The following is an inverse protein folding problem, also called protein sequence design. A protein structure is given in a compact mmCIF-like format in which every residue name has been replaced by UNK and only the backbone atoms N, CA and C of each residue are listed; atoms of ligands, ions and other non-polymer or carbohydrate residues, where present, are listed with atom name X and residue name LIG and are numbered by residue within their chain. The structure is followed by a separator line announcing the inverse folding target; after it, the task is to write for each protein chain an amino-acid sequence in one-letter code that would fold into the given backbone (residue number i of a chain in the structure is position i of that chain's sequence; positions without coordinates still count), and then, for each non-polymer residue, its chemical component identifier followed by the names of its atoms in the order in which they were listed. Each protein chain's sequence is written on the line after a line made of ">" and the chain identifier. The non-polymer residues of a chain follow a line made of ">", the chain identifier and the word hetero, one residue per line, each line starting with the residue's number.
data_IF_494199043366
#
_entry.id   IF_494199043366
#
_cell.length_a   1.000
_cell.length_b   1.000
_cell.length_c   1.000
_cell.angle_alpha   90.00
_cell.angle_beta   90.00
_cell.angle_gamma   90.00
#
_symmetry.space_group_name_H-M   'P 1'
#
loop_
_entity.id
_entity.type
_entity.pdbx_description
1 polymer ?
#
# COMPACT_ATOMS: atom_id res chain seq x y z
N UNK A 1 1.03 -17.78 -35.33
CA UNK A 1 0.05 -16.43 -35.13
C UNK A 1 -0.17 -16.12 -34.24
N UNK A 2 -1.04 -17.33 -33.89
CA UNK A 2 -2.29 -17.10 -32.75
C UNK A 2 -1.30 -16.81 -31.27
N UNK A 3 -0.57 -17.92 -31.42
CA UNK A 3 0.54 -17.31 -29.49
C UNK A 3 1.11 -16.30 -29.79
N UNK A 4 1.09 -15.68 -30.69
CA UNK A 4 1.84 -14.18 -30.56
C UNK A 4 0.74 -13.14 -29.84
N UNK A 5 -0.24 -13.23 -30.61
CA UNK A 5 -1.11 -12.34 -29.56
C UNK A 5 -1.11 -12.35 -27.78
N UNK A 6 -1.02 -14.08 -27.57
CA UNK A 6 -0.96 -14.30 -26.40
C UNK A 6 -0.29 -14.14 -25.72
N UNK A 7 0.98 -13.81 -26.49
CA UNK A 7 2.03 -13.18 -25.39
C UNK A 7 2.19 -11.88 -25.44
N UNK A 8 1.69 -11.28 -26.02
CA UNK A 8 1.60 -9.86 -26.05
C UNK A 8 0.52 -9.74 -24.83
N UNK A 9 -0.83 -10.08 -24.46
CA UNK A 9 -1.83 -10.15 -23.31
C UNK A 9 -0.78 -9.80 -22.23
N UNK A 10 0.71 -11.27 -22.28
CA UNK A 10 1.03 -11.36 -20.99
C UNK A 10 1.90 -10.24 -20.45
N UNK A 11 2.79 -9.90 -21.51
CA UNK A 11 3.64 -8.27 -21.06
C UNK A 11 2.60 -7.21 -20.33
N UNK A 12 1.51 -7.08 -21.04
CA UNK A 12 0.79 -5.77 -20.84
C UNK A 12 -0.02 -6.17 -19.46
N UNK A 13 -0.03 -7.53 -18.77
CA UNK A 13 -0.74 -7.61 -17.71
C UNK A 13 0.83 -7.78 -16.88
N UNK A 14 1.52 -7.83 -16.98
CA UNK A 14 2.77 -8.17 -15.94
C UNK A 14 3.37 -6.51 -15.44
N UNK A 15 3.18 -5.81 -16.35
CA UNK A 15 3.52 -4.76 -16.09
C UNK A 15 2.95 -4.03 -15.68
N UNK A 16 1.38 -4.04 -15.78
CA UNK A 16 0.30 -3.19 -14.96
C UNK A 16 0.32 -3.97 -13.69
N UNK A 17 1.10 -4.92 -13.29
CA UNK A 17 1.19 -5.36 -11.73
C UNK A 17 2.00 -5.14 -10.65
N UNK A 18 3.23 -4.94 -11.37
CA UNK A 18 4.77 -4.61 -10.88
C UNK A 18 4.40 -3.73 -9.67
N UNK A 19 5.11 -4.15 -8.47
CA UNK A 19 4.87 -3.48 -7.00
C UNK A 19 6.66 -4.15 -6.22
N UNK A 20 7.02 -3.22 -6.36
CA UNK A 20 8.66 -3.79 -5.33
C UNK A 20 7.76 -4.53 -3.96
N UNK A 21 8.39 -5.02 -3.74
CA UNK A 21 8.16 -5.85 -2.34
C UNK A 21 9.21 -5.58 -1.02
N UNK A 22 9.01 -5.63 0.32
CA UNK A 22 9.16 -5.64 1.62
C UNK A 22 8.92 -6.59 2.17
N UNK A 23 9.55 -6.86 3.22
CA UNK A 23 9.68 -8.13 4.10
C UNK A 23 8.95 -6.91 5.59
N UNK A 24 8.11 -8.06 6.10
CA UNK A 24 7.61 -6.99 7.90
C UNK A 24 8.72 -7.13 8.50
N UNK A 25 9.90 -7.91 8.67
CA UNK A 25 11.30 -7.73 9.63
C UNK A 25 12.01 -6.67 8.76
N UNK A 26 11.45 -6.02 7.70
CA UNK A 26 12.28 -5.08 6.85
C UNK A 26 11.82 -3.58 7.10
N UNK A 27 10.82 -3.43 7.68
CA UNK A 27 9.54 -2.18 8.22
C UNK A 27 10.47 -1.37 9.39
N UNK A 28 10.26 -0.25 9.50
CA UNK A 28 10.56 0.60 10.30
C UNK A 28 9.60 -0.18 11.43
N UNK A 29 10.11 -0.07 12.43
CA UNK A 29 9.39 -0.68 13.91
C UNK A 29 7.56 0.40 13.74
N UNK A 30 7.64 1.73 13.44
CA UNK A 30 6.15 2.31 13.65
C UNK A 30 5.48 1.79 11.98
N UNK A 31 5.99 1.43 11.48
CA UNK A 31 5.40 0.52 10.36
C UNK A 31 4.56 -0.80 10.99
N UNK A 32 5.58 -1.90 11.63
CA UNK A 32 5.31 -2.44 11.77
C UNK A 32 3.85 -2.89 13.00
N UNK A 33 4.14 -1.79 13.99
CA UNK A 33 2.94 -1.19 14.66
C UNK A 33 1.67 -0.60 14.40
N UNK A 34 1.71 -0.34 13.05
CA UNK A 34 0.88 0.29 11.88
C UNK A 34 -0.11 -0.83 11.89
N UNK A 35 0.49 -1.83 10.96
CA UNK A 35 0.34 -3.14 10.98
C UNK A 35 -0.14 -3.55 11.84
N UNK A 36 0.07 -3.94 12.96
CA UNK A 36 -0.71 -4.34 14.21
C UNK A 36 -2.17 -3.95 14.21
N UNK A 37 -1.53 -2.93 14.68
CA UNK A 37 -3.08 -2.21 14.42
C UNK A 37 -4.16 -2.31 13.53
N UNK A 38 -3.65 -2.27 12.45
CA UNK A 38 -5.03 -2.54 11.29
C UNK A 38 -5.47 -4.00 11.20
N UNK A 39 -4.63 -4.68 11.93
CA UNK A 39 -5.01 -6.06 11.67
C UNK A 39 -6.07 -6.29 12.85
N UNK A 40 -5.70 -5.46 13.89
CA UNK A 40 -6.50 -5.93 15.23
C UNK A 40 -7.65 -4.68 14.72
N UNK A 41 -8.07 -3.87 13.95
CA UNK A 41 -9.38 -3.04 13.79
C UNK A 41 -9.07 -2.13 14.43
N UNK A 42 -8.20 -1.30 14.80
CA UNK A 42 -8.01 -0.18 15.56
C UNK A 42 -8.05 -0.02 17.00
N UNK A 43 -8.00 0.30 18.12
CA UNK A 43 -8.40 1.55 17.57
C UNK A 43 -7.13 2.54 17.10
N UNK A 44 -7.30 3.61 16.28
CA UNK A 44 -6.21 4.15 15.55
C UNK A 44 -5.75 5.81 15.99
N UNK A 45 -4.54 5.91 15.60
CA UNK A 45 -4.18 7.02 16.87
C UNK A 45 -4.24 8.67 15.81
N UNK A 46 -5.04 8.51 14.44
CA UNK A 46 -5.20 9.85 13.78
C UNK A 46 -6.41 9.89 13.50
N UNK A 47 -7.30 11.19 12.98
CA UNK A 47 -8.60 10.71 12.39
C UNK A 47 -8.64 10.39 11.38
N UNK A 48 -7.21 10.23 10.18
CA UNK A 48 -7.44 10.32 8.88
C UNK A 48 -7.20 8.68 8.69
N UNK A 49 -7.07 7.88 9.79
CA UNK A 49 -6.79 6.79 9.55
C UNK A 49 -7.86 5.85 8.95
N UNK A 50 -7.77 4.62 8.43
CA UNK A 50 -9.00 4.08 7.63
C UNK A 50 -9.51 4.86 6.90
N UNK A 51 -9.34 6.09 6.12
CA UNK A 51 -9.87 6.92 5.47
C UNK A 51 -9.66 6.08 3.85
N UNK A 52 -10.50 6.44 2.85
CA UNK A 52 -10.71 5.78 1.40
C UNK A 52 -8.94 6.85 0.93
N UNK A 53 -8.42 5.64 0.58
CA UNK A 53 -7.06 6.27 -0.62
C UNK A 53 -7.90 5.92 -1.97
N UNK A 54 -7.61 7.08 -3.01
CA UNK A 54 -7.90 6.97 -4.25
C UNK A 54 -7.71 6.33 -5.30
N UNK A 55 -6.05 6.60 -4.99
CA UNK A 55 -5.28 5.85 -6.01
C UNK A 55 -5.10 6.36 -7.21
N UNK A 56 -5.04 7.91 -7.42
CA UNK A 56 -5.39 8.62 -8.28
C UNK A 56 -4.29 8.63 -9.52
N UNK A 57 -3.05 8.57 -8.63
CA UNK A 57 -2.09 8.26 -10.26
C UNK A 57 -1.49 7.20 -10.50
N UNK A 58 -2.55 6.02 -9.67
CA UNK A 58 -2.31 4.92 -10.32
C UNK A 58 -1.23 3.49 -10.23
N UNK A 59 -0.86 4.21 -8.94
CA UNK A 59 0.98 3.57 -8.26
C UNK A 59 0.48 1.97 -8.25
N UNK A 60 -0.72 1.89 -7.43
CA UNK A 60 -1.37 0.50 -7.10
C UNK A 60 -1.99 -0.19 -8.27
N UNK A 61 -2.30 -1.42 -8.04
CA UNK A 61 -3.28 -1.73 -8.96
C UNK A 61 -4.49 -1.05 -8.91
N UNK A 62 -5.42 -1.06 -10.41
CA UNK A 62 -6.65 -0.11 -10.23
C UNK A 62 -7.47 -1.59 -9.55
N UNK A 63 -8.53 -0.54 -8.98
CA UNK A 63 -9.54 -1.26 -8.23
C UNK A 63 -10.84 -0.30 -8.39
N UNK A 64 -11.85 -1.06 -7.81
CA UNK A 64 -12.78 0.04 -7.52
C UNK A 64 -13.01 1.13 -6.46
N UNK A 65 -13.34 2.08 -6.26
CA UNK A 65 -13.41 2.99 -5.00
C UNK A 65 -13.97 2.66 -3.66
N UNK A 66 -12.80 2.49 -2.75
CA UNK A 66 -13.30 2.06 -1.13
C UNK A 66 -12.31 0.97 -1.12
N UNK A 67 -11.43 0.39 -2.08
CA UNK A 67 -10.81 -1.10 -2.25
C UNK A 67 -9.87 -0.60 -1.39
N UNK A 68 -9.21 0.85 -1.51
CA UNK A 68 -7.79 0.97 0.00
C UNK A 68 -7.90 2.37 0.54
N UNK A 69 -7.46 1.36 1.71
CA UNK A 69 -7.96 2.57 3.30
C UNK A 69 -6.48 2.73 3.14
N UNK A 70 -6.23 3.94 3.48
CA UNK A 70 -5.40 4.47 4.32
C UNK A 70 -4.81 4.64 5.33
N UNK A 71 -3.63 4.21 6.51
CA UNK A 71 -3.13 4.10 7.81
C UNK A 71 -1.84 4.69 7.48
N UNK A 72 -1.81 6.02 8.92
CA UNK A 72 -0.79 6.53 8.84
C UNK A 72 0.53 5.81 9.91
N UNK A 73 1.96 5.62 9.42
CA UNK A 73 3.12 5.61 9.91
C UNK A 73 3.81 6.81 10.38
N UNK A 74 3.58 6.73 12.19
CA UNK A 74 3.94 7.94 12.69
C UNK A 74 5.83 8.14 12.42
N UNK A 75 6.44 9.20 11.88
CA UNK A 75 7.53 9.48 11.72
C UNK A 75 8.03 9.90 13.37
N UNK A 76 8.71 9.53 13.79
CA UNK A 76 9.53 10.06 14.61
C UNK A 76 10.40 11.32 15.02
N UNK A 77 9.90 12.44 15.51
CA UNK A 77 10.29 13.74 15.89
C UNK A 77 9.79 14.75 14.87
N UNK A 78 9.10 14.29 13.95
CA UNK A 78 7.98 14.96 13.17
C UNK A 78 6.70 15.78 14.12
N UNK A 79 6.37 17.07 13.58
CA UNK A 79 5.04 17.71 14.42
C UNK A 79 4.10 17.10 13.87
N UNK A 80 3.80 16.92 12.50
CA UNK A 80 3.02 16.78 11.61
C UNK A 80 2.83 14.64 11.47
N UNK A 81 1.78 14.55 10.74
CA UNK A 81 1.57 13.32 10.62
C UNK A 81 3.27 12.62 9.38
N UNK A 82 3.52 13.58 9.14
CA UNK A 82 4.79 12.91 8.44
C UNK A 82 4.33 12.71 7.00
N UNK A 83 5.35 11.70 6.25
CA UNK A 83 5.04 11.07 4.93
C UNK A 83 4.76 9.54 4.71
N UNK A 84 4.66 9.05 6.10
CA UNK A 84 4.99 7.45 5.75
C UNK A 84 3.35 7.04 6.07
N UNK A 85 3.16 6.14 5.03
CA UNK A 85 1.76 5.51 5.24
C UNK A 85 1.96 3.87 5.15
N UNK A 86 0.95 3.76 5.59
CA UNK A 86 0.59 2.18 4.85
C UNK A 86 -1.24 2.07 4.18
N UNK A 87 -1.02 1.58 3.69
CA UNK A 87 -2.28 1.43 2.20
C UNK A 87 -3.11 -0.33 2.57
N UNK A 88 -3.69 -0.36 2.96
CA UNK A 88 -4.53 -1.73 3.07
C UNK A 88 -5.74 -2.17 1.71
N UNK A 89 -5.21 -3.13 1.28
CA UNK A 89 -6.74 -3.54 0.05
C UNK A 89 -7.71 -4.44 0.56
N UNK A 90 -8.66 -4.32 0.36
CA UNK A 90 -9.80 -5.54 1.10
C UNK A 90 -9.39 -6.67 0.31
N UNK A 91 -8.71 -7.05 -0.35
CA UNK A 91 -8.33 -8.19 -0.54
C UNK A 91 -7.30 -8.93 0.47
N UNK A 92 -6.73 -7.85 1.37
CA UNK A 92 -5.78 -8.55 2.86
C UNK A 92 -4.66 -8.02 2.42
N UNK A 93 -4.25 -7.21 1.23
CA UNK A 93 -2.71 -7.27 0.48
C UNK A 93 -2.51 -5.67 1.36
N UNK A 94 -1.28 -5.40 1.72
CA UNK A 94 -0.74 -4.44 2.67
C UNK A 94 0.48 -3.78 1.48
N UNK A 95 0.53 -2.33 1.47
CA UNK A 95 1.70 -1.51 0.73
C UNK A 95 2.03 -0.43 1.45
N UNK A 96 3.40 -0.23 2.15
CA UNK A 96 4.14 0.63 2.11
C UNK A 96 4.66 1.73 1.35
N UNK A 97 4.61 3.00 1.94
CA UNK A 97 5.15 4.19 1.41
C UNK A 97 5.89 4.95 2.30
N UNK A 98 6.85 5.36 2.33
CA UNK A 98 7.71 6.70 2.93
C UNK A 98 7.57 8.11 2.22
N UNK A 99 7.13 8.27 0.95
CA UNK A 99 7.69 9.35 0.47
C UNK A 99 5.97 10.08 0.41
N UNK A 100 4.77 10.00 0.73
CA UNK A 100 3.22 10.25 0.92
C UNK A 100 2.91 9.86 -1.02
N UNK A 101 2.97 8.48 -0.71
CA UNK A 101 2.28 8.05 -1.63
C UNK A 101 2.72 7.82 -3.66
N UNK A 102 4.74 8.23 -3.45
CA UNK A 102 4.69 8.30 -4.74
C UNK A 102 5.36 6.88 -4.94
N UNK A 103 5.67 6.19 -4.49
CA UNK A 103 6.45 4.73 -4.32
C UNK A 103 5.57 4.13 -3.47
N UNK A 104 5.96 2.74 -4.14
CA UNK A 104 4.72 1.68 -2.47
C UNK A 104 6.21 0.64 -3.00
N UNK A 105 5.62 -0.38 -1.81
CA UNK A 105 6.51 -1.69 -1.39
C UNK A 105 5.50 -2.57 -0.77
N UNK A 106 5.11 -3.05 -1.65
CA UNK A 106 3.97 -4.71 -1.08
C UNK A 106 4.34 -5.41 -0.10
N UNK A 107 3.93 -5.50 1.43
CA UNK A 107 4.95 -5.97 2.49
C UNK A 107 4.04 -7.49 2.41
N UNK A 108 5.27 -8.32 3.07
CA UNK A 108 5.09 -9.68 2.54
C UNK A 108 5.63 -10.10 3.96
N UNK A 109 4.52 -11.09 4.66
CA UNK A 109 4.75 -11.36 5.72
C UNK A 109 5.81 -12.78 5.69
#
# INVERSE_FOLDING_TARGET
>A
MRWLAGFAWLVAAGALAFVAETKVSQLPPEARDTLTLIKAGGPYRYPQDGKTFHNREKVLPKRERGYYREFTVKTPGARDRGARRIVAGRGGEFYYTEDHYNTFRRIRE
#
